data_IF_702718966481
#
_entry.id   IF_702718966481
#
_cell.length_a   1.000
_cell.length_b   1.000
_cell.length_c   1.000
_cell.angle_alpha   90.00
_cell.angle_beta   90.00
_cell.angle_gamma   90.00
#
_symmetry.space_group_name_H-M   'P 1'
#
loop_
_entity.id
_entity.type
_entity.pdbx_description
1 polymer ?
#
# COMPACT_ATOMS: atom_id res chain seq x y z
N UNK A 1 30.60 -22.63 6.10
CA UNK A 1 29.94 -21.72 4.51
C UNK A 1 28.69 -21.68 4.75
N UNK A 2 27.89 -20.70 5.34
CA UNK A 2 26.64 -20.22 5.41
C UNK A 2 26.03 -19.88 3.92
N UNK A 3 25.24 -20.53 3.29
CA UNK A 3 24.44 -20.18 2.26
C UNK A 3 23.50 -19.12 2.65
N UNK A 4 23.39 -18.25 2.01
CA UNK A 4 22.09 -17.47 2.07
C UNK A 4 21.30 -17.11 0.95
N UNK A 5 19.86 -16.42 1.28
CA UNK A 5 19.47 -15.75 0.10
C UNK A 5 20.09 -14.13 -0.17
N UNK A 6 19.84 -13.59 -1.04
CA UNK A 6 20.66 -12.19 -1.62
C UNK A 6 20.31 -11.26 -0.97
N UNK A 7 18.61 -11.70 -0.53
CA UNK A 7 17.85 -10.79 -0.23
C UNK A 7 17.97 -10.49 1.26
N UNK A 8 18.95 -11.31 2.17
CA UNK A 8 18.86 -11.59 3.60
C UNK A 8 20.14 -10.62 3.80
N UNK A 9 20.93 -10.25 2.87
CA UNK A 9 22.57 -9.53 3.06
C UNK A 9 22.72 -8.62 3.80
N UNK A 10 21.55 -7.73 3.71
CA UNK A 10 21.88 -6.11 4.28
C UNK A 10 21.11 -6.62 5.66
N UNK A 11 20.71 -7.56 6.08
CA UNK A 11 19.94 -8.11 7.20
C UNK A 11 21.65 -8.61 8.43
N UNK A 12 21.99 -9.30 7.28
CA UNK A 12 23.17 -9.96 8.02
C UNK A 12 24.20 -9.41 8.46
N UNK A 13 24.81 -8.14 7.12
CA UNK A 13 25.26 -7.44 7.63
C UNK A 13 25.22 -6.22 8.94
N UNK A 14 24.06 -6.16 9.19
CA UNK A 14 23.79 -5.26 10.53
C UNK A 14 23.75 -6.24 11.53
N UNK A 15 23.30 -7.22 11.40
CA UNK A 15 23.80 -8.16 12.44
C UNK A 15 25.65 -8.74 13.06
N UNK A 16 25.72 -8.71 11.59
CA UNK A 16 27.29 -9.05 11.83
C UNK A 16 28.01 -7.68 12.71
N UNK A 17 27.85 -6.16 12.21
CA UNK A 17 28.13 -5.18 12.77
C UNK A 17 28.15 -5.02 14.31
N UNK A 18 27.41 -5.95 14.96
CA UNK A 18 26.69 -6.10 16.19
C UNK A 18 27.65 -7.09 16.97
N UNK A 19 28.09 -7.95 16.60
CA UNK A 19 29.13 -8.96 16.66
C UNK A 19 30.62 -8.54 17.01
N UNK A 20 30.84 -8.42 18.42
CA UNK A 20 31.98 -8.15 19.03
C UNK A 20 33.62 -8.65 18.69
N UNK A 21 33.08 -9.92 18.41
CA UNK A 21 34.57 -10.93 18.62
C UNK A 21 34.24 -12.59 17.42
N UNK A 22 33.96 -11.88 16.22
CA UNK A 22 33.61 -12.73 14.94
C UNK A 22 34.79 -12.36 13.85
N UNK A 23 35.85 -13.38 13.35
CA UNK A 23 36.18 -13.22 12.62
C UNK A 23 35.33 -13.68 10.80
N UNK A 24 35.02 -12.50 10.34
CA UNK A 24 33.82 -13.02 8.97
C UNK A 24 35.01 -12.58 7.92
N UNK A 25 34.85 -13.66 6.47
CA UNK A 25 35.35 -13.43 5.77
C UNK A 25 34.16 -13.67 4.45
N UNK A 26 33.78 -12.23 3.89
CA UNK A 26 32.57 -11.80 3.27
C UNK A 26 33.52 -11.51 1.44
N UNK A 27 32.53 -12.69 0.90
CA UNK A 27 32.60 -13.04 -0.37
C UNK A 27 32.47 -11.31 -1.29
N UNK A 28 32.96 -11.66 -2.70
CA UNK A 28 33.00 -9.87 -3.62
C UNK A 28 31.51 -9.64 -3.79
N UNK A 29 30.69 -10.22 -3.73
CA UNK A 29 29.28 -10.29 -4.15
C UNK A 29 28.72 -9.89 -3.32
N UNK A 30 28.38 -10.17 -1.75
CA UNK A 30 28.45 -9.93 -0.79
C UNK A 30 28.91 -8.57 -0.17
N UNK A 31 30.48 -8.48 -0.05
CA UNK A 31 30.10 -6.74 -0.57
C UNK A 31 30.10 -5.86 -1.23
N UNK A 32 29.53 -5.84 -2.49
CA UNK A 32 28.95 -5.45 -3.72
C UNK A 32 27.69 -5.09 -3.05
N UNK A 33 27.05 -6.07 -2.97
CA UNK A 33 25.40 -5.66 -2.50
C UNK A 33 25.44 -4.71 -1.32
N UNK A 34 26.59 -5.27 0.09
CA UNK A 34 26.12 -3.95 1.06
C UNK A 34 26.79 -2.62 0.64
N UNK A 35 27.68 -2.38 -0.54
CA UNK A 35 28.31 -1.31 -0.56
C UNK A 35 27.13 -0.63 -1.25
N UNK A 36 26.45 -1.44 -2.11
CA UNK A 36 25.42 -0.49 -2.78
C UNK A 36 23.87 -0.23 -2.13
N UNK A 37 23.82 -1.23 -1.55
CA UNK A 37 22.67 -1.04 -0.33
C UNK A 37 22.88 -0.42 0.50
N UNK A 38 24.06 -0.08 1.03
CA UNK A 38 24.10 0.38 2.41
C UNK A 38 24.83 2.08 2.35
N UNK A 39 24.87 1.82 1.16
CA UNK A 39 25.36 3.88 0.48
C UNK A 39 23.92 4.89 0.68
N UNK A 40 24.62 5.63 1.42
CA UNK A 40 24.06 7.26 0.99
C UNK A 40 24.54 7.30 -0.43
N UNK A 41 24.94 6.54 -0.99
CA UNK A 41 24.95 6.69 -2.39
C UNK A 41 24.25 5.77 -3.72
N UNK A 42 22.95 5.79 -3.16
CA UNK A 42 22.39 5.76 -4.34
C UNK A 42 23.47 5.45 -5.57
N UNK A 43 23.47 4.82 -6.59
CA UNK A 43 24.47 5.44 -7.69
C UNK A 43 23.39 5.79 -8.52
N UNK A 44 24.81 6.67 -9.17
CA UNK A 44 23.21 7.70 -9.89
C UNK A 44 22.68 7.42 -11.26
N UNK A 45 21.85 6.76 -10.78
CA UNK A 45 21.34 5.47 -12.15
C UNK A 45 20.79 7.27 -13.02
N UNK A 46 20.71 6.99 -14.03
CA UNK A 46 20.45 8.22 -15.01
C UNK A 46 19.10 8.59 -14.90
N UNK A 47 17.97 9.54 -14.46
CA UNK A 47 17.09 10.04 -14.49
C UNK A 47 17.06 10.02 -16.24
N UNK A 48 15.52 9.38 -16.15
CA UNK A 48 15.41 9.68 -18.00
C UNK A 48 15.28 11.29 -18.25
N UNK A 49 16.15 11.64 -19.16
CA UNK A 49 15.83 13.41 -19.60
C UNK A 49 14.66 14.17 -19.23
N UNK A 50 13.97 13.88 -19.63
CA UNK A 50 11.90 13.88 -19.53
C UNK A 50 11.55 14.35 -18.33
N UNK A 51 12.32 13.86 -17.20
CA UNK A 51 12.15 13.39 -15.67
C UNK A 51 13.15 14.73 -14.95
N UNK A 52 14.15 15.06 -15.32
CA UNK A 52 15.23 15.35 -14.52
C UNK A 52 14.71 17.02 -14.06
N UNK A 53 13.90 17.64 -14.64
CA UNK A 53 13.35 19.36 -14.59
C UNK A 53 12.33 18.82 -13.50
N UNK A 54 11.26 18.09 -13.61
CA UNK A 54 9.32 17.54 -13.28
C UNK A 54 10.20 17.10 -11.77
N UNK A 55 10.78 15.53 -11.49
CA UNK A 55 10.92 15.03 -9.84
C UNK A 55 11.81 16.29 -8.94
N UNK A 56 10.96 16.56 -8.31
CA UNK A 56 11.29 17.19 -7.10
C UNK A 56 12.86 16.35 -6.63
N UNK A 57 13.47 16.74 -5.72
CA UNK A 57 14.49 16.06 -5.28
C UNK A 57 14.49 15.20 -4.63
N UNK A 58 13.22 14.87 -3.62
CA UNK A 58 12.88 13.76 -2.81
C UNK A 58 12.54 12.68 -3.51
N UNK A 59 11.64 13.18 -4.90
CA UNK A 59 11.56 12.05 -5.78
C UNK A 59 12.27 11.43 -6.86
N UNK A 60 13.39 12.39 -7.07
CA UNK A 60 14.41 11.64 -7.70
C UNK A 60 15.75 10.67 -6.91
N UNK A 61 15.22 10.89 -5.48
CA UNK A 61 15.65 9.88 -4.70
C UNK A 61 14.80 8.95 -4.19
N UNK A 62 13.45 8.60 -4.55
CA UNK A 62 12.87 7.74 -4.90
C UNK A 62 12.82 6.40 -5.81
N UNK A 63 13.30 7.35 -7.06
CA UNK A 63 13.42 6.92 -7.75
C UNK A 63 14.54 6.05 -8.12
N UNK A 64 15.86 6.43 -7.26
CA UNK A 64 17.00 5.70 -7.46
C UNK A 64 16.60 4.81 -6.56
N UNK A 65 16.16 4.76 -5.70
CA UNK A 65 16.09 3.93 -4.39
C UNK A 65 14.71 2.71 -4.98
N UNK A 66 14.40 3.04 -5.94
CA UNK A 66 13.24 2.13 -6.93
C UNK A 66 13.97 0.98 -7.85
N UNK A 67 14.90 2.10 -8.42
CA UNK A 67 16.04 1.25 -9.54
C UNK A 67 16.60 0.13 -8.66
N UNK A 68 17.87 0.60 -7.65
CA UNK A 68 18.49 0.54 -6.63
C UNK A 68 17.99 -1.27 -6.06
N UNK A 69 16.51 -1.41 -5.80
CA UNK A 69 15.96 -2.65 -5.23
C UNK A 69 15.79 -3.16 -6.69
N UNK A 70 15.34 -2.89 -8.17
CA UNK A 70 14.90 -3.66 -9.07
C UNK A 70 16.59 -4.08 -10.04
N UNK A 71 17.48 -3.62 -9.96
CA UNK A 71 18.97 -4.43 -10.09
C UNK A 71 18.95 -5.64 -9.03
N UNK A 72 18.61 -5.64 -8.25
CA UNK A 72 19.17 -6.75 -7.02
C UNK A 72 17.65 -7.60 -7.27
N UNK A 73 16.33 -7.37 -8.31
CA UNK A 73 15.43 -8.40 -8.49
C UNK A 73 14.74 -8.24 -6.75
N UNK A 74 15.00 -7.27 -6.18
CA UNK A 74 14.14 -7.04 -4.65
C UNK A 74 12.86 -6.19 -4.97
N UNK A 75 11.67 -6.41 -4.52
CA UNK A 75 10.79 -6.08 -4.24
C UNK A 75 10.65 -4.29 -3.05
N UNK A 76 9.83 -3.42 -2.90
CA UNK A 76 9.70 -2.57 -2.15
C UNK A 76 8.49 -2.06 -1.82
N UNK A 77 8.38 -1.77 -0.96
CA UNK A 77 6.96 -0.47 0.00
C UNK A 77 7.56 1.12 -0.45
N UNK A 78 7.00 1.26 -1.59
CA UNK A 78 6.89 3.16 -1.25
C UNK A 78 5.40 3.53 -0.55
N UNK A 79 5.98 4.04 0.76
CA UNK A 79 4.84 4.21 1.74
C UNK A 79 5.10 5.95 1.89
N UNK A 80 5.29 7.17 1.08
CA UNK A 80 5.21 7.88 1.09
C UNK A 80 3.76 8.51 1.28
N UNK A 81 3.42 9.68 2.08
CA UNK A 81 2.09 10.29 2.35
C UNK A 81 1.64 10.60 1.04
N UNK A 82 0.39 10.61 1.26
CA UNK A 82 -0.67 10.89 0.04
C UNK A 82 -0.15 12.51 -0.49
N UNK A 83 -0.13 12.66 -1.79
CA UNK A 83 0.26 14.03 -2.75
C UNK A 83 2.06 14.47 -2.72
N UNK A 84 2.62 13.30 -2.40
CA UNK A 84 3.86 13.14 -2.72
C UNK A 84 4.64 12.73 -4.06
N UNK A 85 3.46 12.16 -4.82
CA UNK A 85 3.78 12.04 -6.19
C UNK A 85 4.18 10.55 -5.92
N UNK A 86 3.65 9.44 -5.56
CA UNK A 86 4.50 7.97 -5.85
C UNK A 86 4.34 7.51 -6.85
N UNK A 87 3.34 7.78 -7.80
CA UNK A 87 2.54 7.73 -9.53
C UNK A 87 3.76 8.29 -10.52
N UNK A 88 4.60 9.42 -10.35
CA UNK A 88 5.46 10.16 -11.33
C UNK A 88 6.79 9.11 -10.73
N UNK A 89 7.01 8.47 -9.62
CA UNK A 89 8.20 8.34 -9.45
C UNK A 89 8.45 6.58 -10.43
N UNK A 90 7.03 5.79 -10.08
CA UNK A 90 6.88 4.79 -10.27
C UNK A 90 7.17 5.32 -12.09
N UNK A 91 6.19 6.23 -12.74
CA UNK A 91 6.36 6.23 -13.97
C UNK A 91 7.40 6.28 -14.60
N UNK A 92 8.22 7.48 -13.83
CA UNK A 92 10.15 7.94 -14.06
C UNK A 92 11.37 6.15 -14.43
N UNK A 93 10.52 5.01 -13.68
CA UNK A 93 11.19 4.07 -13.06
C UNK A 93 10.86 2.61 -14.47
N UNK A 94 9.32 3.16 -15.12
CA UNK A 94 8.93 2.15 -16.23
C UNK A 94 9.79 3.21 -17.89
N UNK A 95 9.82 4.42 -17.93
CA UNK A 95 10.61 4.85 -18.65
C UNK A 95 11.78 4.74 -18.35
N UNK A 96 12.51 4.64 -17.85
CA UNK A 96 13.85 4.04 -17.80
C UNK A 96 13.99 2.65 -17.82
N UNK A 97 13.29 2.08 -17.70
CA UNK A 97 13.10 0.83 -18.03
C UNK A 97 12.85 0.34 -19.59
N UNK A 98 12.17 1.25 -20.10
CA UNK A 98 12.02 1.33 -22.13
C UNK A 98 13.09 1.71 -22.56
N UNK A 99 13.61 2.60 -22.05
CA UNK A 99 14.78 3.42 -22.57
C UNK A 99 15.96 2.39 -22.19
N UNK A 100 16.36 1.53 -21.72
CA UNK A 100 17.68 0.46 -21.30
C UNK A 100 17.46 -0.63 -21.88
N UNK A 101 16.41 -1.33 -22.77
CA UNK A 101 15.76 -2.33 -23.20
C UNK A 101 16.24 -2.40 -24.46
N UNK A 102 17.01 -3.39 -24.78
CA UNK A 102 17.53 -3.60 -26.70
C UNK A 102 16.48 -4.63 -27.10
N UNK A 103 16.70 -6.05 -26.22
CA UNK A 103 15.85 -6.79 -26.52
C UNK A 103 14.50 -7.85 -25.76
N UNK A 104 13.72 -8.10 -25.77
CA UNK A 104 12.97 -9.27 -24.81
C UNK A 104 12.25 -8.33 -23.73
N UNK A 105 11.48 -7.06 -24.81
CA UNK A 105 10.77 -5.93 -23.57
C UNK A 105 8.96 -7.01 -23.06
N UNK A 106 9.22 -6.87 -21.66
CA UNK A 106 8.11 -7.41 -20.57
C UNK A 106 7.38 -6.08 -20.25
N UNK A 107 6.25 -6.56 -20.31
CA UNK A 107 5.39 -5.33 -20.25
C UNK A 107 4.98 -5.66 -18.15
N UNK A 108 4.89 -4.09 -18.54
CA UNK A 108 4.31 -4.01 -16.58
C UNK A 108 3.00 -4.32 -16.13
N UNK A 109 2.88 -4.73 -15.07
CA UNK A 109 1.29 -4.54 -14.91
C UNK A 109 0.82 -3.73 -13.47
N UNK A 110 0.21 -2.65 -13.40
CA UNK A 110 -0.10 -1.50 -12.24
C UNK A 110 -1.78 -2.33 -12.18
N UNK A 111 -2.08 -2.90 -10.78
CA UNK A 111 -3.42 -3.19 -9.90
C UNK A 111 -3.48 -2.01 -9.10
N UNK A 112 -4.56 -1.41 -9.28
CA UNK A 112 -5.01 -0.06 -8.18
C UNK A 112 -6.76 -0.47 -8.30
N UNK A 113 -6.87 0.53 -7.28
CA UNK A 113 -8.54 0.35 -6.86
C UNK A 113 -9.18 0.75 -8.97
N UNK A 114 -10.29 0.65 -8.74
CA UNK A 114 -11.40 1.00 -9.94
C UNK A 114 -11.29 2.16 -10.63
N UNK A 115 -11.45 2.75 -9.53
CA UNK A 115 -11.80 4.35 -9.30
C UNK A 115 -10.64 5.25 -9.77
N UNK A 116 -9.07 4.36 -9.53
CA UNK A 116 -7.83 4.94 -10.09
C UNK A 116 -7.41 4.72 -11.01
N UNK A 117 -7.63 3.75 -11.80
CA UNK A 117 -7.31 2.75 -13.31
C UNK A 117 -7.28 4.19 -14.37
N UNK A 118 -8.08 4.68 -14.17
CA UNK A 118 -8.13 5.90 -15.59
C UNK A 118 -7.47 7.18 -14.93
N UNK A 119 -6.87 7.14 -13.94
CA UNK A 119 -5.86 8.12 -13.34
C UNK A 119 -4.37 7.87 -14.23
N UNK A 120 -4.27 6.76 -13.63
CA UNK A 120 -2.83 6.17 -13.71
C UNK A 120 -2.42 6.57 -15.49
N UNK A 121 -3.58 6.18 -16.22
CA UNK A 121 -3.75 6.27 -17.75
C UNK A 121 -3.39 7.68 -18.33
N UNK A 122 -4.14 8.32 -17.32
CA UNK A 122 -4.07 9.73 -17.89
C UNK A 122 -2.84 10.45 -16.88
N UNK A 123 -1.88 9.74 -16.05
CA UNK A 123 -0.57 10.45 -15.76
C UNK A 123 0.06 10.07 -16.75
N UNK A 124 0.36 8.62 -17.17
CA UNK A 124 0.91 7.76 -17.99
C UNK A 124 1.50 8.78 -19.40
N UNK A 125 0.00 9.13 -20.06
CA UNK A 125 -0.15 9.79 -21.33
C UNK A 125 0.29 11.61 -21.21
N UNK A 126 0.28 11.99 -19.88
CA UNK A 126 0.66 13.31 -19.44
C UNK A 126 2.30 13.14 -19.07
N UNK A 127 2.70 12.34 -18.67
CA UNK A 127 4.36 12.20 -18.20
C UNK A 127 5.30 11.58 -19.09
N UNK A 128 4.47 10.46 -19.87
CA UNK A 128 5.41 9.51 -20.26
C UNK A 128 4.77 8.73 -21.72
N UNK A 129 4.29 10.05 -22.73
CA UNK A 129 3.65 9.39 -24.31
C UNK A 129 4.05 8.37 -24.57
N UNK A 130 5.31 8.12 -24.69
CA UNK A 130 6.40 7.31 -25.40
C UNK A 130 5.46 5.79 -24.84
N UNK A 131 5.12 5.67 -23.68
CA UNK A 131 4.84 4.35 -23.04
C UNK A 131 3.05 3.95 -23.90
N UNK A 132 3.02 2.53 -24.42
CA UNK A 132 2.37 2.12 -24.96
C UNK A 132 1.31 1.26 -23.68
N UNK A 133 0.59 2.48 -23.08
CA UNK A 133 -0.50 1.70 -21.84
C UNK A 133 -1.96 1.58 -22.48
N UNK A 134 -2.44 0.26 -22.05
CA UNK A 134 -3.76 -0.19 -22.03
C UNK A 134 -4.41 -0.32 -20.46
N UNK A 135 -5.64 0.45 -20.12
CA UNK A 135 -6.56 -0.42 -19.16
C UNK A 135 -7.43 -1.50 -19.56
N UNK A 136 -7.67 -2.33 -18.76
CA UNK A 136 -8.30 -4.09 -18.86
C UNK A 136 -9.78 -3.02 -18.16
N UNK A 137 -10.35 -2.99 -18.94
CA UNK A 137 -11.94 -2.92 -19.26
C UNK A 137 -13.25 -3.24 -20.31
N UNK A 138 -14.37 -3.50 -19.85
CA UNK A 138 -15.05 -4.24 -20.45
C UNK A 138 -15.79 -5.25 -20.12
N UNK A 139 -16.39 -5.74 -21.04
CA UNK A 139 -17.01 -7.25 -20.76
C UNK A 139 -15.89 -8.28 -20.76
N UNK A 140 -16.23 -9.62 -20.37
CA UNK A 140 -15.38 -11.00 -20.38
C UNK A 140 -14.21 -10.75 -21.33
N UNK A 141 -14.93 -10.55 -22.39
CA UNK A 141 -14.58 -11.57 -24.05
C UNK A 141 -13.55 -10.31 -24.25
N UNK A 142 -13.42 -8.70 -23.91
CA UNK A 142 -12.72 -7.67 -23.94
C UNK A 142 -11.64 -8.18 -23.30
N UNK A 143 -11.88 -7.87 -22.33
CA UNK A 143 -10.59 -8.36 -21.27
C UNK A 143 -10.08 -9.33 -21.64
N UNK A 144 -10.53 -10.80 -21.83
CA UNK A 144 -9.15 -11.78 -22.69
C UNK A 144 -8.61 -11.54 -23.88
N UNK A 145 -9.56 -10.93 -24.41
CA UNK A 145 -8.32 -10.56 -25.83
C UNK A 145 -7.30 -9.34 -25.24
N UNK A 146 -7.99 -8.27 -24.47
CA UNK A 146 -6.69 -7.71 -24.03
C UNK A 146 -5.21 -8.33 -23.41
N UNK A 147 -5.77 -9.58 -22.41
CA UNK A 147 -4.76 -10.11 -21.65
C UNK A 147 -4.12 -11.16 -22.73
N UNK A 148 -4.60 -11.64 -24.09
CA UNK A 148 -3.89 -12.35 -24.30
C UNK A 148 -2.92 -11.82 -25.62
N UNK A 149 -3.33 -10.23 -25.45
CA UNK A 149 -1.92 -9.18 -26.68
C UNK A 149 -1.36 -8.97 -25.17
N UNK A 150 -0.96 -8.96 -24.35
CA UNK A 150 -0.09 -8.91 -23.11
C UNK A 150 0.97 -7.98 -23.61
N UNK A 151 2.02 -8.34 -24.79
CA UNK A 151 2.88 -8.50 -24.98
C UNK A 151 3.41 -7.03 -26.07
N UNK A 152 2.16 -6.82 -26.16
CA UNK A 152 2.23 -5.16 -27.24
C UNK A 152 2.04 -4.31 -26.60
N UNK A 153 2.07 -4.07 -25.40
CA UNK A 153 1.81 -2.88 -24.27
C UNK A 153 2.86 -3.31 -23.83
N UNK A 154 3.61 -1.94 -23.20
CA UNK A 154 4.46 -1.57 -22.06
C UNK A 154 3.93 -1.36 -20.94
N UNK A 155 2.86 -1.10 -20.63
CA UNK A 155 2.02 -0.87 -19.41
C UNK A 155 0.46 -1.52 -19.07
N UNK A 156 0.40 -2.26 -18.56
CA UNK A 156 -1.45 -2.61 -18.34
C UNK A 156 -1.81 -2.30 -17.35
N UNK A 157 -2.95 -1.45 -17.03
CA UNK A 157 -3.73 -1.03 -15.75
C UNK A 157 -5.08 -1.70 -15.47
N UNK A 158 -4.99 -2.69 -14.50
CA UNK A 158 -6.54 -3.39 -13.71
C UNK A 158 -6.44 -3.23 -13.01
N UNK A 159 -7.66 -3.18 -12.42
CA UNK A 159 -8.87 -3.18 -10.56
C UNK A 159 -8.28 -4.61 -9.94
N UNK A 160 -8.23 -4.47 -8.60
CA UNK A 160 -7.95 -5.92 -7.81
C UNK A 160 -9.02 -6.43 -8.18
N UNK A 161 -10.48 -5.81 -8.48
CA UNK A 161 -11.57 -6.70 -8.47
C UNK A 161 -11.56 -7.30 -10.22
N UNK A 162 -11.33 -7.03 -11.15
CA UNK A 162 -10.82 -7.24 -12.14
C UNK A 162 -10.01 -8.27 -12.70
N UNK A 163 -8.69 -7.94 -11.94
CA UNK A 163 -7.74 -9.19 -11.67
C UNK A 163 -8.36 -10.39 -10.94
N UNK A 164 -8.66 -10.20 -9.70
CA UNK A 164 -9.78 -11.62 -8.89
C UNK A 164 -10.65 -12.37 -10.27
N UNK A 165 -11.20 -11.76 -10.68
CA UNK A 165 -12.01 -12.27 -11.92
C UNK A 165 -11.49 -12.87 -13.14
N UNK A 166 -10.21 -12.13 -13.67
CA UNK A 166 -9.71 -12.90 -14.37
C UNK A 166 -8.27 -13.70 -14.68
N UNK A 167 -8.35 -13.98 -13.36
CA UNK A 167 -6.93 -15.01 -13.11
C UNK A 167 -6.60 -15.93 -13.41
N UNK A 168 -7.54 -16.81 -13.92
CA UNK A 168 -7.30 -17.88 -14.87
C UNK A 168 -7.06 -17.45 -15.81
N UNK A 169 -7.32 -16.79 -16.42
CA UNK A 169 -6.96 -16.16 -18.08
C UNK A 169 -5.27 -15.91 -17.93
N UNK A 170 -4.95 -15.30 -16.75
CA UNK A 170 -3.50 -14.97 -16.98
C UNK A 170 -2.88 -15.87 -16.54
N UNK A 171 -3.05 -16.98 -15.54
CA UNK A 171 -2.62 -18.22 -15.60
C UNK A 171 -2.31 -18.82 -16.67
N UNK A 172 -3.70 -19.21 -17.51
CA UNK A 172 -3.24 -19.42 -19.12
C UNK A 172 -2.33 -19.20 -19.52
N UNK A 173 -2.34 -17.95 -19.71
CA UNK A 173 -1.18 -17.02 -20.37
C UNK A 173 0.36 -17.42 -19.89
N UNK A 174 0.52 -17.76 -18.47
CA UNK A 174 1.84 -17.71 -18.07
C UNK A 174 2.81 -16.91 -18.16
N UNK A 175 2.59 -15.65 -18.83
CA UNK A 175 3.01 -15.02 -18.68
C UNK A 175 4.04 -14.60 -17.53
N UNK A 176 4.82 -13.78 -17.63
CA UNK A 176 6.14 -12.98 -16.33
C UNK A 176 5.91 -11.70 -16.81
N UNK A 177 5.40 -10.84 -16.11
CA UNK A 177 5.08 -9.62 -15.94
C UNK A 177 7.03 -8.74 -15.57
N UNK A 178 7.10 -7.83 -15.92
CA UNK A 178 8.48 -7.28 -15.74
C UNK A 178 8.15 -6.25 -14.24
N UNK A 179 7.71 -5.51 -14.09
CA UNK A 179 6.59 -5.44 -12.84
C UNK A 179 5.22 -5.86 -12.18
N UNK A 180 5.41 -5.85 -11.53
CA UNK A 180 4.05 -5.30 -10.86
C UNK A 180 3.46 -4.50 -9.70
N UNK A 181 3.03 -3.65 -10.18
CA UNK A 181 3.29 -2.46 -8.92
C UNK A 181 1.41 -2.58 -8.62
N UNK A 182 1.58 -2.89 -7.21
CA UNK A 182 0.19 -2.79 -6.20
C UNK A 182 -0.15 -1.47 -5.72
N UNK A 183 -0.93 -0.47 -6.48
CA UNK A 183 -1.12 0.44 -5.80
C UNK A 183 -2.65 0.78 -4.98
N UNK A 184 -2.83 1.55 -3.87
CA UNK A 184 -2.79 1.61 -2.65
C UNK A 184 -3.12 0.01 -2.13
N UNK A 185 -1.96 -0.18 -1.49
CA UNK A 185 -1.55 -1.83 -1.45
C UNK A 185 -2.13 -2.41 0.42
N UNK A 186 -3.08 -1.16 0.94
CA UNK A 186 -3.74 -1.50 1.45
C UNK A 186 -4.61 -2.49 1.04
N UNK A 187 -5.43 -2.48 0.00
CA UNK A 187 -5.97 -3.96 -0.78
C UNK A 187 -5.49 -5.14 -0.31
N UNK A 188 -4.76 -5.21 -0.04
CA UNK A 188 -3.71 -6.74 0.26
C UNK A 188 -3.05 -6.78 1.65
N UNK A 189 -3.84 -6.09 2.56
CA UNK A 189 -4.05 -6.11 4.00
C UNK A 189 -3.92 -7.73 4.31
N UNK A 190 -5.14 -8.00 4.09
CA UNK A 190 -5.73 -9.47 4.46
C UNK A 190 -5.13 -10.56 3.58
N UNK A 191 -4.37 -11.24 4.01
CA UNK A 191 -3.76 -12.43 3.50
C UNK A 191 -4.51 -13.10 2.66
N UNK A 192 -5.81 -13.48 3.67
CA UNK A 192 -7.01 -14.26 2.96
C UNK A 192 -7.64 -14.12 1.87
N UNK A 193 -7.84 -12.92 1.75
CA UNK A 193 -8.74 -12.04 0.77
C UNK A 193 -8.22 -12.42 -0.80
N UNK A 194 -9.44 -12.68 -0.93
CA UNK A 194 -9.43 -13.32 -2.49
C UNK A 194 -8.54 -12.14 -3.75
N UNK A 195 -8.38 -11.10 -3.51
CA UNK A 195 -7.70 -10.30 -4.03
C UNK A 195 -6.33 -10.43 -4.01
N UNK A 196 -5.96 -10.49 -2.62
CA UNK A 196 -4.47 -10.95 -2.50
C UNK A 196 -3.97 -11.95 -2.56
N UNK A 197 -4.63 -13.33 -2.75
CA UNK A 197 -4.66 -14.52 -3.10
C UNK A 197 -4.24 -14.34 -4.66
N UNK A 198 -5.44 -13.35 -5.70
CA UNK A 198 -5.29 -13.63 -7.14
C UNK A 198 -3.49 -12.87 -7.32
N UNK A 199 -3.46 -11.55 -7.15
CA UNK A 199 -2.20 -10.55 -7.30
C UNK A 199 -0.72 -11.97 -7.04
N UNK A 200 -0.76 -12.75 -5.66
CA UNK A 200 0.43 -13.29 -5.56
C UNK A 200 0.74 -14.59 -6.80
N UNK A 201 -0.71 -14.90 -7.74
CA UNK A 201 -0.26 -16.11 -7.82
C UNK A 201 0.17 -15.52 -9.74
N UNK A 202 0.64 -14.24 -9.81
CA UNK A 202 1.18 -13.63 -10.92
C UNK A 202 2.30 -13.82 -10.90
N UNK A 203 3.22 -13.98 -11.83
CA UNK A 203 4.69 -13.61 -11.82
C UNK A 203 5.18 -12.56 -12.82
N UNK A 204 6.25 -11.81 -11.93
CA UNK A 204 7.31 -10.74 -12.39
C UNK A 204 8.35 -10.76 -11.50
N UNK A 205 9.01 -10.02 -12.51
CA UNK A 205 10.45 -9.93 -12.15
C UNK A 205 11.09 -8.96 -10.73
N UNK A 206 10.00 -8.10 -10.53
CA UNK A 206 10.09 -7.49 -9.25
C UNK A 206 8.65 -6.95 -9.32
N UNK A 207 7.84 -6.69 -7.76
CA UNK A 207 7.06 -6.33 -7.51
C UNK A 207 7.39 -4.97 -6.70
N UNK A 208 6.28 -3.90 -6.51
CA UNK A 208 6.63 -3.29 -5.41
C UNK A 208 4.67 -2.20 -5.35
N UNK A 209 4.82 -2.10 -3.80
CA UNK A 209 4.00 -1.63 -3.33
C UNK A 209 3.38 -0.33 -3.04
N UNK A 210 2.34 0.35 -3.36
CA UNK A 210 2.28 2.26 -3.18
C UNK A 210 0.86 1.94 -2.16
N UNK A 211 1.65 2.71 -0.96
CA UNK A 211 0.51 3.19 -0.22
C UNK A 211 0.94 4.23 0.92
N UNK A 212 -0.09 5.19 1.07
CA UNK A 212 0.12 6.55 2.06
C UNK A 212 0.05 6.32 3.50
N UNK A 213 -0.31 4.60 3.77
CA UNK A 213 -0.46 3.75 5.30
C UNK A 213 0.55 2.69 5.54
N UNK A 214 1.51 2.44 5.20
CA UNK A 214 2.15 1.07 5.28
C UNK A 214 1.83 0.68 6.37
N UNK A 215 1.47 0.65 7.53
CA UNK A 215 0.72 -0.35 8.80
C UNK A 215 0.21 0.78 10.15
N UNK A 216 -1.05 0.12 9.44
CA UNK A 216 -1.84 1.65 10.25
C UNK A 216 -2.64 0.79 11.95
N UNK A 217 -3.00 -1.24 11.01
CA UNK A 217 -3.55 -1.74 12.26
C UNK A 217 -2.60 -2.78 12.93
N UNK A 218 -2.04 -3.27 12.00
CA UNK A 218 -1.12 -4.74 12.76
C UNK A 218 -0.25 -5.37 12.06
N UNK A 219 0.69 -5.86 12.43
CA UNK A 219 2.13 -6.89 12.41
C UNK A 219 1.92 -7.78 10.69
N UNK A 220 -0.15 -8.24 11.18
CA UNK A 220 -0.14 -9.30 9.69
C UNK A 220 -0.13 -8.03 8.75
N UNK A 221 -1.06 -7.31 8.60
CA UNK A 221 -0.64 -6.34 7.07
C UNK A 221 0.50 -5.68 7.08
N UNK A 222 1.31 -6.04 7.22
CA UNK A 222 2.70 -5.44 7.14
C UNK A 222 3.20 -6.57 6.74
N UNK A 223 3.37 -7.95 6.96
CA UNK A 223 3.45 -9.30 6.53
C UNK A 223 2.58 -9.35 5.33
N UNK A 224 1.36 -9.57 5.29
CA UNK A 224 0.87 -9.77 4.34
C UNK A 224 1.59 -8.82 2.53
N UNK A 225 1.77 -7.42 3.13
CA UNK A 225 2.64 -6.73 1.96
C UNK A 225 3.67 -7.24 1.77
N UNK A 226 4.53 -7.52 2.74
CA UNK A 226 5.95 -8.21 2.17
C UNK A 226 5.74 -9.20 1.13
N UNK A 227 4.77 -10.33 1.91
CA UNK A 227 4.66 -11.76 1.55
C UNK A 227 4.61 -11.41 -0.21
N UNK A 228 3.56 -10.21 -0.45
CA UNK A 228 3.39 -9.66 -1.88
C UNK A 228 4.78 -9.11 -2.82
N UNK A 229 5.25 -8.48 -2.44
CA UNK A 229 6.24 -7.88 -2.99
C UNK A 229 7.83 -8.37 -2.64
N UNK A 230 7.78 -9.31 -1.61
CA UNK A 230 9.12 -10.81 -1.45
C UNK A 230 9.02 -11.68 -1.06
N UNK A 231 7.97 -12.68 -1.91
CA UNK A 231 7.78 -13.91 -1.48
C UNK A 231 8.68 -14.69 -0.17
N UNK A 232 8.51 -15.04 0.95
CA UNK A 232 9.07 -16.15 1.82
C UNK A 232 10.29 -15.09 2.65
N UNK A 233 10.27 -13.66 2.55
CA UNK A 233 11.17 -12.85 3.25
C UNK A 233 10.86 -12.49 4.55
N UNK A 234 10.28 -12.61 4.77
CA UNK A 234 9.63 -12.21 6.66
C UNK A 234 8.75 -13.90 6.92
N UNK A 235 9.20 -15.07 6.18
CA UNK A 235 9.08 -16.06 6.63
C UNK A 235 7.58 -16.91 6.19
N UNK A 236 7.22 -18.02 6.53
CA UNK A 236 5.78 -18.29 6.94
C UNK A 236 5.28 -17.31 7.84
N UNK A 237 3.05 -16.82 7.63
CA UNK A 237 2.58 -16.08 8.90
C UNK A 237 2.88 -16.61 10.29
N UNK A 238 2.64 -18.31 10.30
CA UNK A 238 2.71 -19.04 11.57
C UNK A 238 3.91 -18.53 12.22
N UNK A 239 5.34 -18.62 11.50
CA UNK A 239 6.66 -18.30 12.32
C UNK A 239 6.58 -16.95 12.23
N UNK A 240 6.28 -15.73 11.48
CA UNK A 240 6.16 -14.24 11.59
C UNK A 240 5.59 -14.06 12.99
N UNK A 241 4.10 -14.82 12.93
CA UNK A 241 3.15 -14.37 14.10
C UNK A 241 3.90 -14.73 15.65
N UNK A 242 4.46 -15.94 15.25
CA UNK A 242 5.35 -16.78 16.34
C UNK A 242 6.70 -15.65 17.08
N UNK A 243 7.35 -15.19 15.94
CA UNK A 243 8.52 -14.24 16.31
C UNK A 243 9.20 -13.09 16.63
N UNK A 244 7.64 -12.64 15.76
CA UNK A 244 7.37 -11.11 15.96
C UNK A 244 6.44 -10.50 16.42
N UNK A 245 5.00 -11.21 15.64
CA UNK A 245 3.68 -10.35 16.06
C UNK A 245 3.38 -10.69 17.40
N UNK A 246 3.21 -12.31 18.21
CA UNK A 246 2.89 -12.26 19.51
C UNK A 246 4.12 -11.58 20.53
N UNK A 247 5.19 -11.31 20.11
CA UNK A 247 6.38 -11.14 20.98
C UNK A 247 6.22 -9.43 21.01
N UNK A 248 5.95 -8.27 19.96
CA UNK A 248 6.15 -7.40 20.21
C UNK A 248 4.71 -7.03 20.79
N UNK A 249 3.41 -7.33 20.61
CA UNK A 249 2.21 -6.45 20.46
C UNK A 249 1.65 -7.55 22.10
N UNK A 250 2.16 -8.68 22.28
CA UNK A 250 1.43 -9.63 23.69
C UNK A 250 2.80 -9.04 24.90
N UNK A 251 3.82 -9.27 24.79
CA UNK A 251 5.09 -9.23 25.50
C UNK A 251 5.70 -7.73 25.50
N UNK A 252 5.44 -6.75 24.75
CA UNK A 252 5.86 -5.87 24.55
C UNK A 252 7.58 -5.81 24.03
N UNK A 253 8.07 -7.07 23.47
CA UNK A 253 9.05 -7.20 23.20
C UNK A 253 10.27 -5.92 22.24
N UNK A 254 10.72 -4.70 22.55
CA UNK A 254 11.60 -3.75 21.91
C UNK A 254 12.53 -4.82 20.92
N UNK A 255 13.64 -5.51 21.54
CA UNK A 255 13.96 -6.24 20.68
C UNK A 255 13.80 -7.24 19.70
N UNK A 256 12.83 -7.34 19.48
CA UNK A 256 11.48 -7.98 18.38
C UNK A 256 11.41 -7.06 17.40
N UNK A 257 10.94 -5.75 18.07
CA UNK A 257 10.61 -4.77 17.27
C UNK A 257 11.48 -4.23 16.84
N UNK A 258 12.89 -4.08 17.15
CA UNK A 258 14.15 -3.56 16.54
C UNK A 258 14.67 -4.67 15.41
N UNK A 259 14.93 -5.67 15.37
CA UNK A 259 15.34 -6.39 14.62
C UNK A 259 13.85 -6.95 13.85
N UNK A 260 12.95 -6.90 13.60
CA UNK A 260 11.74 -6.42 12.74
C UNK A 260 11.67 -4.98 11.97
N UNK A 261 12.22 -4.07 12.52
CA UNK A 261 12.65 -2.69 11.85
C UNK A 261 13.66 -2.95 10.96
N UNK A 262 14.84 -3.45 11.78
CA UNK A 262 15.94 -3.62 11.05
C UNK A 262 16.25 -4.76 9.69
N UNK A 263 15.12 -5.53 9.79
CA UNK A 263 15.00 -6.31 8.12
C UNK A 263 14.16 -5.49 7.11
N UNK A 264 12.93 -5.04 7.84
CA UNK A 264 12.19 -4.29 6.68
C UNK A 264 12.91 -2.54 5.88
N UNK A 265 13.59 -1.98 7.09
CA UNK A 265 13.91 -0.70 6.76
C UNK A 265 14.81 -0.48 5.35
N UNK A 266 15.26 -1.32 4.87
CA UNK A 266 16.12 -1.39 3.39
C UNK A 266 14.81 -1.36 2.52
N UNK A 267 13.94 -1.90 2.85
CA UNK A 267 12.72 -2.77 1.74
C UNK A 267 11.45 -1.43 1.81
N UNK A 268 11.49 -0.17 2.66
CA UNK A 268 10.08 0.65 3.03
C UNK A 268 10.65 2.36 3.05
N UNK A 269 10.34 2.74 1.61
CA UNK A 269 10.49 3.80 1.37
C UNK A 269 9.57 4.89 1.97
N UNK A 270 9.92 5.57 3.25
CA UNK A 270 8.67 6.51 3.73
C UNK A 270 9.33 7.82 3.81
N UNK A 271 7.88 8.84 3.68
CA UNK A 271 8.46 10.14 3.59
C UNK A 271 7.32 10.80 4.08
N UNK A 272 7.52 11.54 4.96
CA UNK A 272 6.13 12.74 5.42
C UNK A 272 6.32 14.32 4.52
N UNK A 273 4.85 14.59 4.51
CA UNK A 273 4.91 15.93 3.78
C UNK A 273 5.98 17.07 4.36
N UNK A 274 5.99 16.72 6.19
CA UNK A 274 7.01 17.67 6.61
C UNK A 274 8.28 17.81 6.21
N UNK A 275 8.66 16.49 6.29
CA UNK A 275 10.15 15.93 5.83
C UNK A 275 10.50 16.67 4.62
N UNK A 276 9.59 17.00 3.39
CA UNK A 276 9.78 17.04 2.34
C UNK A 276 9.60 18.13 1.73
N UNK A 277 8.34 18.82 2.00
CA UNK A 277 7.38 19.68 1.80
C UNK A 277 7.77 21.06 2.36
N UNK A 278 9.33 21.43 3.07
CA UNK A 278 9.38 22.81 4.05
C UNK A 278 8.62 24.00 3.51
N UNK A 279 8.52 24.02 2.42
CA UNK A 279 7.66 25.07 1.95
C UNK A 279 6.20 25.12 1.86
N UNK A 280 5.46 24.56 2.46
CA UNK A 280 4.05 24.57 2.73
C UNK A 280 4.13 25.06 4.29
N UNK A 281 2.65 25.59 4.16
CA UNK A 281 2.52 26.38 5.45
C UNK A 281 2.05 25.23 6.37
N UNK A 282 2.30 25.79 7.97
CA UNK A 282 1.53 24.43 8.63
C UNK A 282 0.17 24.39 8.33
N UNK A 283 -0.75 23.22 8.97
CA UNK A 283 -1.44 22.88 8.71
C UNK A 283 -2.22 23.20 9.66
N UNK A 284 -3.37 24.16 9.29
CA UNK A 284 -4.53 24.78 10.18
C UNK A 284 -5.60 24.14 10.16
N UNK A 285 -5.92 23.86 11.66
CA UNK A 285 -6.82 22.89 12.14
C UNK A 285 -8.24 24.31 12.60
N UNK A 286 -8.90 23.74 12.39
CA UNK A 286 -10.53 24.54 12.65
C UNK A 286 -11.46 23.72 13.13
N UNK A 287 -11.28 23.85 14.38
CA UNK A 287 -12.42 23.23 15.37
C UNK A 287 -14.25 23.87 15.11
N UNK A 288 -15.01 23.79 14.11
CA UNK A 288 -16.13 24.37 14.20
C UNK A 288 -16.54 23.44 15.56
N UNK A 289 -17.64 24.18 16.25
CA UNK A 289 -18.62 23.24 16.82
C UNK A 289 -20.02 24.02 17.00
N UNK A 290 -20.82 23.31 16.92
CA UNK A 290 -22.20 23.08 16.26
C UNK A 290 -22.97 22.72 17.22
N UNK A 291 -24.27 23.34 18.14
CA UNK A 291 -25.07 22.66 18.81
C UNK A 291 -26.37 22.30 18.05
N UNK A 292 -27.12 21.56 18.07
CA UNK A 292 -28.09 20.95 17.58
C UNK A 292 -29.15 21.88 17.98
N UNK A 293 -29.85 22.19 16.52
CA UNK A 293 -30.99 22.52 16.65
C UNK A 293 -32.15 22.03 17.59
N UNK A 294 -33.23 22.88 18.04
CA UNK A 294 -34.30 22.40 19.37
C UNK A 294 -34.77 20.97 19.06
N UNK A 295 -35.33 20.89 17.46
CA UNK A 295 -36.01 19.44 16.57
C UNK A 295 -34.94 18.19 16.55
N UNK A 296 -34.17 18.99 16.04
CA UNK A 296 -32.78 17.92 15.93
C UNK A 296 -32.18 17.06 17.28
N UNK A 297 -32.11 18.40 18.39
CA UNK A 297 -32.00 17.36 19.80
C UNK A 297 -33.17 16.37 20.59
N UNK A 298 -34.37 17.12 19.75
CA UNK A 298 -35.46 15.94 20.72
C UNK A 298 -35.27 14.78 19.66
N UNK A 299 -35.27 14.94 19.01
CA UNK A 299 -35.18 13.14 17.81
C UNK A 299 -33.88 12.34 18.83
N UNK A 300 -32.47 13.26 18.73
CA UNK A 300 -31.65 12.62 18.97
C UNK A 300 -31.94 12.19 20.74
N UNK A 301 -32.18 13.21 21.76
CA UNK A 301 -32.52 12.38 22.92
C UNK A 301 -33.48 11.16 22.96
N UNK A 302 -34.67 11.66 22.24
CA UNK A 302 -35.48 10.33 22.12
C UNK A 302 -34.88 9.31 22.04
N UNK A 303 -34.13 9.47 20.53
CA UNK A 303 -33.65 7.92 20.18
C UNK A 303 -32.45 6.95 20.98
N UNK A 304 -31.58 7.85 21.50
CA UNK A 304 -30.68 8.21 22.73
C UNK A 304 -31.30 7.20 23.88
N UNK A 305 -32.38 7.57 24.88
CA UNK A 305 -32.66 7.13 25.73
C UNK A 305 -33.56 5.79 25.02
N UNK A 306 -34.31 5.71 24.77
CA UNK A 306 -34.96 4.19 23.83
C UNK A 306 -33.68 3.57 23.70
N UNK A 307 -32.69 4.28 22.72
CA UNK A 307 -31.68 2.56 22.64
C UNK A 307 -30.91 2.39 23.24
N UNK A 308 -30.38 3.13 24.38
CA UNK A 308 -29.86 2.71 25.61
C UNK A 308 -30.56 1.48 26.60
N UNK A 309 -31.94 2.09 26.99
CA UNK A 309 -32.54 0.89 27.92
C UNK A 309 -32.60 -0.76 26.90
N UNK A 310 -32.39 -0.73 25.65
CA UNK A 310 -32.52 -1.95 25.01
C UNK A 310 -31.38 -2.06 24.58
N UNK A 311 -30.24 -1.34 24.38
CA UNK A 311 -29.19 -1.95 24.61
C UNK A 311 -28.62 -2.22 26.06
N UNK A 312 -28.96 -2.29 27.04
CA UNK A 312 -28.98 -2.24 28.46
C UNK A 312 -29.48 -3.63 29.06
N UNK A 313 -30.93 -4.19 27.97
CA UNK A 313 -31.50 -5.31 28.51
C UNK A 313 -30.63 -6.49 27.46
N UNK A 314 -30.13 -5.86 26.14
CA UNK A 314 -29.29 -7.27 25.22
C UNK A 314 -28.28 -7.30 25.95
N UNK A 315 -27.60 -6.42 26.34
CA UNK A 315 -26.25 -6.96 27.15
C UNK A 315 -26.41 -7.22 28.08
N UNK A 316 -27.58 -7.23 29.10
CA UNK A 316 -27.73 -8.35 30.18
C UNK A 316 -27.87 -9.76 29.44
N UNK A 317 -28.75 -9.75 29.09
CA UNK A 317 -29.16 -11.10 27.97
C UNK A 317 -28.35 -11.71 27.39
N UNK A 318 -27.58 -11.34 26.45
CA UNK A 318 -26.79 -12.30 25.77
C UNK A 318 -25.19 -11.66 25.70
N UNK A 319 -25.24 -10.71 26.52
CA UNK A 319 -23.38 -10.63 26.80
C UNK A 319 -22.57 -9.26 26.17
N UNK A 320 -22.01 -8.69 26.32
CA UNK A 320 -21.39 -7.65 25.48
C UNK A 320 -20.90 -8.28 23.85
N UNK A 321 -19.93 -9.01 23.86
CA UNK A 321 -19.49 -9.39 22.76
C UNK A 321 -20.17 -9.76 21.63
N UNK A 322 -21.36 -10.13 21.97
CA UNK A 322 -22.70 -10.80 21.07
C UNK A 322 -23.56 -9.38 20.81
N UNK A 323 -23.56 -8.56 21.65
CA UNK A 323 -24.21 -7.13 21.38
C UNK A 323 -23.51 -5.80 20.92
N UNK A 324 -22.28 -6.00 20.35
CA UNK A 324 -21.21 -5.55 19.71
C UNK A 324 -22.37 -4.72 18.16
N UNK A 325 -22.46 -5.31 17.61
CA UNK A 325 -23.24 -5.56 15.98
C UNK A 325 -24.15 -4.29 16.41
N UNK A 326 -25.22 -4.60 17.45
CA UNK A 326 -26.47 -3.80 17.77
C UNK A 326 -25.78 -2.11 18.18
N UNK A 327 -24.89 -2.07 19.09
CA UNK A 327 -24.50 -0.91 19.73
C UNK A 327 -23.90 -0.39 18.71
N UNK A 328 -22.82 -1.02 17.75
CA UNK A 328 -22.29 -0.21 16.65
C UNK A 328 -23.43 0.38 15.41
N UNK A 329 -24.92 -0.32 15.21
CA UNK A 329 -25.61 0.08 14.84
C UNK A 329 -26.38 0.88 15.13
N UNK A 330 -26.69 1.38 16.61
CA UNK A 330 -26.81 2.40 17.52
C UNK A 330 -26.27 3.30 17.27
N UNK A 331 -24.88 3.52 17.75
CA UNK A 331 -23.93 4.64 17.19
C UNK A 331 -23.89 5.14 16.27
N UNK A 332 -24.23 4.27 15.02
CA UNK A 332 -24.11 5.25 13.80
C UNK A 332 -25.41 5.62 13.55
N UNK A 333 -27.00 5.12 14.25
CA UNK A 333 -27.87 5.97 13.51
C UNK A 333 -27.52 7.33 15.09
N UNK A 334 -26.55 7.56 15.77
CA UNK A 334 -27.15 8.51 16.66
C UNK A 334 -26.14 9.63 15.79
N UNK A 335 -24.98 8.88 15.45
CA UNK A 335 -24.29 9.97 14.24
C UNK A 335 -25.15 10.37 13.18
N UNK A 336 -26.24 9.38 12.52
CA UNK A 336 -26.56 9.94 11.16
C UNK A 336 -27.62 10.91 11.81
N UNK A 337 -28.24 11.27 12.90
CA UNK A 337 -29.06 12.14 13.56
C UNK A 337 -28.49 13.31 13.88
N UNK A 338 -27.05 12.95 14.01
CA UNK A 338 -26.05 14.39 14.39
C UNK A 338 -25.67 15.30 12.92
N UNK A 339 -25.80 14.32 12.17
CA UNK A 339 -25.26 14.81 10.83
C UNK A 339 -26.04 15.64 9.75
N UNK A 340 -27.39 14.90 9.64
CA UNK A 340 -28.74 14.99 9.01
C UNK A 340 -29.84 14.00 9.87
N UNK A 341 -30.84 14.59 10.23
CA UNK A 341 -32.19 13.75 10.67
C UNK A 341 -32.87 12.70 9.09
N UNK A 342 -33.25 14.01 8.31
CA UNK A 342 -33.35 12.91 7.38
C UNK A 342 -32.78 11.63 6.76
N UNK A 343 -30.73 11.50 6.95
CA UNK A 343 -30.60 9.73 7.36
C UNK A 343 -31.19 8.38 7.75
N UNK A 344 -32.19 8.96 8.42
CA UNK A 344 -33.20 8.05 9.19
C UNK A 344 -34.61 8.16 9.50
N UNK A 345 -34.96 9.85 9.36
CA UNK A 345 -36.19 10.13 9.34
C UNK A 345 -36.67 10.46 8.23
N UNK A 346 -38.14 9.59 7.53
CA UNK A 346 -38.37 10.04 6.05
C UNK A 346 -39.11 11.47 6.25
N UNK A 347 -38.98 12.02 5.31
CA UNK A 347 -39.78 13.50 5.37
C UNK A 347 -39.48 14.05 6.43
N UNK A 348 -37.90 14.45 7.09
CA UNK A 348 -37.60 15.23 7.90
C UNK A 348 -37.30 16.63 6.99
N UNK A 349 -37.77 17.75 7.44
CA UNK A 349 -38.17 19.01 6.59
C UNK A 349 -37.21 19.89 7.14
N UNK A 350 -36.83 19.84 8.32
CA UNK A 350 -36.65 21.21 9.61
C UNK A 350 -34.94 21.10 9.17
N UNK A 351 -34.48 22.82 9.36
CA UNK A 351 -32.85 23.27 9.12
C UNK A 351 -31.80 22.03 9.78
N UNK A 352 -30.88 22.07 9.14
CA UNK A 352 -30.00 21.05 10.71
C UNK A 352 -28.51 22.21 10.37
N UNK A 353 -28.33 22.58 11.41
CA UNK A 353 -27.49 23.34 11.98
C UNK A 353 -25.77 23.28 11.37
N UNK A 354 -25.30 22.04 11.33
CA UNK A 354 -24.58 21.61 10.32
C UNK A 354 -24.55 21.88 9.01
N UNK A 355 -25.41 21.43 8.13
CA UNK A 355 -25.87 21.70 7.12
C UNK A 355 -25.62 23.38 6.62
N UNK A 356 -26.18 24.46 7.53
CA UNK A 356 -26.15 25.71 7.57
C UNK A 356 -24.57 26.21 7.68
N UNK A 357 -24.00 25.96 8.47
CA UNK A 357 -22.54 26.37 8.35
C UNK A 357 -21.37 25.83 7.52
N UNK A 358 -21.83 24.46 6.53
CA UNK A 358 -21.08 24.04 5.50
C UNK A 358 -21.44 25.24 4.61
#
# INVERSE_FOLDING_TARGET
TVRLPVNRTLYLNQLLKKMKNTEITKDKQYREIVNNLNKDLLEEENIPQQFENILRPYQKTGFQWLKTLDNYRFGGILADDMGLGKTIQVISMLVSYKENQEENKKTSLVVSPSSLALNWKNEIEKFAPELNIKVISGNANQRKEIINEIERYDVIVTSYDLLKRDIEIYKEKNYTFRFIIADEAQYLKNNNAKNAKAIKQIKADSRFALTGTPIENSLAELWSIFDFVMPGYLFSYKKFKSTYETAIVKDNDEDAMKKLKMLIEPFVLRRTKKEVLTELPEKTITVLKNEMGEEQRKIYLSYLVRTKQKLQDEINSNGYERSQIKILAALTRLRQICCHPSLFIDNYNEPCSKLEQC
#
